data_IF_492487414707
#
_entry.id   IF_492487414707
#
_cell.length_a   1.000
_cell.length_b   1.000
_cell.length_c   1.000
_cell.angle_alpha   90.00
_cell.angle_beta   90.00
_cell.angle_gamma   90.00
#
_symmetry.space_group_name_H-M   'P 1'
#
loop_
_entity.id
_entity.type
_entity.pdbx_description
1 polymer ?
#
# COMPACT_ATOMS: atom_id res chain seq x y z
N UNK A 1 10.38 14.02 18.58
CA UNK A 1 11.35 14.50 18.03
C UNK A 1 10.98 14.90 16.84
N UNK A 2 11.33 16.12 16.03
CA UNK A 2 10.90 16.45 14.68
C UNK A 2 11.55 15.99 13.73
N UNK A 3 11.40 14.94 13.00
CA UNK A 3 12.26 14.35 12.04
C UNK A 3 12.62 15.37 11.25
N UNK A 4 14.19 15.84 10.52
CA UNK A 4 14.70 16.74 10.21
C UNK A 4 14.99 16.37 8.59
N UNK A 5 14.55 15.90 8.19
CA UNK A 5 14.29 15.15 6.78
C UNK A 5 13.65 15.62 5.97
N UNK A 6 12.95 15.79 4.60
CA UNK A 6 12.18 16.77 3.63
C UNK A 6 10.86 16.32 4.18
N UNK A 7 9.80 17.11 3.47
CA UNK A 7 8.63 17.22 4.00
C UNK A 7 8.02 16.05 3.65
N UNK A 8 7.05 15.29 3.96
CA UNK A 8 5.74 14.34 3.22
C UNK A 8 4.80 14.95 3.49
N UNK A 9 4.06 15.24 2.16
CA UNK A 9 2.45 15.99 1.86
C UNK A 9 1.48 14.39 1.96
N UNK A 10 1.01 14.89 2.85
CA UNK A 10 -0.44 13.41 2.99
C UNK A 10 -1.43 14.45 2.30
N UNK A 11 -2.30 14.11 1.60
CA UNK A 11 -3.28 13.86 0.80
C UNK A 11 -4.53 12.89 0.98
N UNK A 12 -5.14 13.17 1.73
CA UNK A 12 -6.03 11.91 2.81
C UNK A 12 -7.42 12.33 2.13
N UNK A 13 -8.06 12.05 0.73
CA UNK A 13 -9.50 12.56 0.19
C UNK A 13 -10.23 10.61 0.68
N UNK A 14 -9.78 10.09 0.41
CA UNK A 14 -10.79 8.77 1.27
C UNK A 14 -11.40 9.12 3.18
N UNK A 15 -12.28 8.16 3.50
CA UNK A 15 -13.14 8.40 4.70
C UNK A 15 -12.93 6.85 4.86
N UNK A 16 -13.06 5.64 4.39
CA UNK A 16 -13.28 4.41 4.95
C UNK A 16 -12.20 4.03 5.53
N UNK A 17 -11.14 4.64 5.63
CA UNK A 17 -9.66 3.55 6.81
C UNK A 17 -9.35 4.91 7.73
N UNK A 18 -9.41 4.29 8.69
CA UNK A 18 -9.11 5.22 9.76
C UNK A 18 -7.17 5.28 9.67
N UNK A 19 -6.56 6.42 9.75
CA UNK A 19 -5.40 7.01 9.48
C UNK A 19 -4.57 7.53 10.31
N UNK A 20 -3.15 7.16 11.16
CA UNK A 20 -2.74 7.98 11.98
C UNK A 20 -1.80 9.00 11.37
N UNK A 21 -2.03 9.59 10.80
CA UNK A 21 -0.79 10.54 9.68
C UNK A 21 0.17 10.69 10.53
N UNK A 22 0.61 10.81 11.58
CA UNK A 22 1.90 10.90 12.62
C UNK A 22 2.55 9.48 12.29
N UNK A 23 2.08 8.15 12.73
CA UNK A 23 2.70 6.82 12.21
C UNK A 23 2.66 6.35 10.98
N UNK A 24 1.76 7.16 9.90
CA UNK A 24 2.17 7.09 8.55
C UNK A 24 3.13 7.71 8.30
N UNK A 25 3.61 9.27 8.43
CA UNK A 25 4.64 9.71 8.32
C UNK A 25 6.11 9.28 9.02
N UNK A 26 6.15 8.81 9.69
CA UNK A 26 7.14 8.00 10.71
C UNK A 26 7.37 6.98 9.87
N UNK A 27 6.71 6.09 9.84
CA UNK A 27 6.87 4.77 9.07
C UNK A 27 7.62 5.33 7.57
N UNK A 28 6.39 5.90 6.46
CA UNK A 28 7.06 6.66 5.29
C UNK A 28 8.66 6.72 5.38
N UNK A 29 9.04 7.77 6.72
CA UNK A 29 10.33 8.21 6.60
C UNK A 29 11.28 7.38 6.99
N UNK A 30 10.91 5.95 7.46
CA UNK A 30 11.89 4.85 7.97
C UNK A 30 12.15 4.21 6.39
N UNK A 31 10.93 3.89 5.56
CA UNK A 31 11.28 3.50 4.07
C UNK A 31 12.29 4.50 3.59
N UNK A 32 11.80 5.75 3.53
CA UNK A 32 12.89 6.97 2.77
C UNK A 32 14.06 6.49 2.79
N UNK A 33 14.74 6.71 4.49
CA UNK A 33 15.43 6.10 4.72
C UNK A 33 16.76 4.87 5.00
N UNK A 34 15.99 3.93 4.42
CA UNK A 34 16.47 3.06 4.02
C UNK A 34 16.72 2.86 2.39
N UNK A 35 16.19 3.59 1.49
CA UNK A 35 16.21 3.72 0.02
C UNK A 35 16.89 5.38 -0.17
N UNK A 36 17.69 5.62 1.17
CA UNK A 36 18.51 7.17 1.26
C UNK A 36 18.14 8.25 0.53
N UNK A 37 16.36 8.31 0.06
CA UNK A 37 16.18 9.67 -0.03
C UNK A 37 15.23 10.53 1.29
N UNK A 38 15.49 10.70 2.37
CA UNK A 38 14.80 11.07 3.32
C UNK A 38 14.90 12.47 2.85
N UNK A 39 16.06 13.33 2.35
CA UNK A 39 16.14 14.79 1.57
C UNK A 39 15.42 15.05 0.71
N UNK A 40 14.43 13.84 -0.34
CA UNK A 40 13.88 14.30 -1.20
C UNK A 40 11.86 14.29 -0.44
N UNK A 41 11.19 15.62 -0.95
CA UNK A 41 10.24 15.89 -1.32
C UNK A 41 8.98 14.71 -1.14
N UNK A 42 8.17 14.34 -0.89
CA UNK A 42 7.23 13.35 -1.12
C UNK A 42 6.05 13.44 -1.19
N UNK A 43 4.91 13.44 -2.40
CA UNK A 43 3.41 13.42 -2.08
C UNK A 43 2.69 11.98 -1.73
N UNK A 44 2.50 11.97 -0.98
CA UNK A 44 1.11 10.81 -0.67
C UNK A 44 0.23 10.55 -0.60
N UNK A 45 -0.64 10.41 -1.52
CA UNK A 45 -2.25 10.33 -1.50
C UNK A 45 -3.25 9.17 -1.20
N UNK A 46 -3.77 9.06 -0.21
CA UNK A 46 -5.00 8.04 0.00
C UNK A 46 -5.98 8.67 -0.75
N UNK A 47 -6.24 7.95 -1.37
CA UNK A 47 -7.44 7.84 -2.66
C UNK A 47 -8.66 6.89 -1.88
N UNK A 48 -9.44 7.61 -3.16
CA UNK A 48 -10.91 6.67 -2.79
C UNK A 48 -10.85 5.30 -3.92
N UNK A 49 -11.84 4.72 -4.46
CA UNK A 49 -11.61 4.08 -5.31
C UNK A 49 -11.66 4.54 -7.07
N UNK A 50 -12.46 5.64 -6.82
CA UNK A 50 -12.89 6.38 -7.97
C UNK A 50 -11.82 7.32 -8.33
N UNK A 51 -11.23 8.26 -7.48
CA UNK A 51 -9.81 8.26 -7.77
C UNK A 51 -8.94 7.67 -8.77
N UNK A 52 -8.66 6.63 -7.72
CA UNK A 52 -7.44 6.10 -8.20
C UNK A 52 -7.82 5.11 -9.74
N UNK A 53 -8.97 4.68 -9.90
CA UNK A 53 -9.60 4.00 -11.08
C UNK A 53 -9.27 5.25 -12.61
N UNK A 54 -9.99 6.42 -11.56
CA UNK A 54 -10.18 7.70 -12.80
C UNK A 54 -7.94 8.34 -13.33
N UNK A 55 -6.99 7.92 -12.10
CA UNK A 55 -6.03 7.98 -12.79
C UNK A 55 -5.30 6.84 -13.35
N UNK A 56 -5.74 6.05 -12.91
CA UNK A 56 -5.34 4.32 -13.79
C UNK A 56 -5.96 5.12 -15.09
N UNK A 57 -7.27 5.13 -15.41
CA UNK A 57 -7.44 5.44 -17.11
C UNK A 57 -6.48 6.37 -17.44
N UNK A 58 -6.14 7.50 -17.02
CA UNK A 58 -6.05 9.02 -17.59
C UNK A 58 -4.65 8.29 -17.69
N UNK A 59 -3.58 7.69 -16.80
CA UNK A 59 -2.48 7.51 -16.76
C UNK A 59 -1.74 6.54 -17.37
N UNK A 60 -2.39 5.49 -17.48
CA UNK A 60 -2.04 4.01 -18.17
C UNK A 60 -2.73 3.28 -18.75
N UNK A 61 -4.43 4.18 -19.17
CA UNK A 61 -5.42 3.64 -20.18
C UNK A 61 -6.30 2.37 -19.64
N UNK A 62 -5.72 2.21 -18.25
CA UNK A 62 -6.72 0.77 -17.58
C UNK A 62 -8.35 1.39 -17.02
N UNK A 63 -9.23 1.45 -17.34
CA UNK A 63 -10.18 1.67 -16.15
C UNK A 63 -10.98 0.39 -15.14
N UNK A 64 -9.73 0.45 -14.47
CA UNK A 64 -9.90 -0.82 -13.13
C UNK A 64 -8.84 0.21 -12.03
N UNK A 65 -9.66 -0.15 -10.65
CA UNK A 65 -9.30 0.24 -9.39
C UNK A 65 -8.09 -0.46 -9.49
N UNK A 66 -7.07 0.03 -8.52
CA UNK A 66 -5.75 -0.69 -8.54
C UNK A 66 -5.53 -0.28 -7.03
N UNK A 67 -4.45 -0.79 -6.62
CA UNK A 67 -3.65 -0.75 -4.96
C UNK A 67 -2.93 0.65 -4.88
N UNK A 68 -2.16 0.29 -5.58
CA UNK A 68 -1.20 1.61 -5.92
C UNK A 68 -0.75 2.48 -7.50
N UNK A 69 -0.59 3.45 -7.72
CA UNK A 69 -0.06 3.94 -8.32
C UNK A 69 1.53 5.19 -7.93
N UNK A 70 2.40 5.17 -8.85
CA UNK A 70 3.90 6.16 -9.05
C UNK A 70 4.29 6.76 -9.91
N UNK A 71 4.55 8.11 -9.29
CA UNK A 71 3.97 9.37 -10.66
C UNK A 71 5.83 9.69 -10.09
N UNK A 72 6.54 9.43 -10.94
CA UNK A 72 7.93 9.95 -10.74
C UNK A 72 8.10 11.30 -11.14
N UNK A 73 8.84 12.22 -10.57
CA UNK A 73 9.16 13.69 -11.25
C UNK A 73 10.10 13.80 -12.27
N UNK A 74 11.03 12.69 -11.97
CA UNK A 74 12.38 12.73 -12.73
C UNK A 74 12.12 11.01 -12.98
N UNK A 75 12.78 10.77 -14.71
CA UNK A 75 12.99 9.35 -15.08
C UNK A 75 14.18 9.32 -14.59
N UNK A 76 14.73 8.23 -13.81
CA UNK A 76 16.11 7.61 -12.85
C UNK A 76 16.28 6.16 -13.29
N UNK A 77 17.53 6.04 -13.35
CA UNK A 77 18.07 4.06 -13.63
C UNK A 77 17.84 3.90 -12.40
N UNK A 78 17.11 2.28 -11.88
CA UNK A 78 17.63 1.86 -10.79
C UNK A 78 19.57 2.44 -9.83
N UNK A 79 18.89 2.46 -8.97
CA UNK A 79 20.53 2.93 -7.98
C UNK A 79 20.92 4.36 -8.09
N UNK A 80 20.39 5.22 -9.11
CA UNK A 80 20.76 6.53 -9.47
C UNK A 80 19.68 7.36 -8.52
N UNK A 81 19.93 8.43 -8.27
CA UNK A 81 19.25 9.19 -7.36
C UNK A 81 19.06 10.24 -7.99
N UNK A 82 17.40 11.10 -7.98
CA UNK A 82 16.90 11.95 -8.83
C UNK A 82 17.85 13.13 -9.09
N UNK A 83 17.77 13.74 -10.07
CA UNK A 83 18.38 15.12 -9.33
C UNK A 83 18.04 16.17 -8.68
N UNK A 84 19.22 16.86 -8.00
CA UNK A 84 18.97 17.87 -6.14
C UNK A 84 18.47 18.76 -6.93
N UNK A 85 18.62 19.29 -8.29
CA UNK A 85 18.75 21.01 -9.24
C UNK A 85 16.89 20.80 -9.57
N UNK A 86 16.58 21.26 -9.20
CA UNK A 86 15.47 21.67 -10.20
C UNK A 86 14.62 21.43 -11.64
N UNK A 87 14.04 20.46 -11.81
CA UNK A 87 13.62 19.83 -13.24
C UNK A 87 13.16 20.48 -14.20
N UNK A 88 13.71 21.79 -14.51
CA UNK A 88 13.22 22.12 -16.03
C UNK A 88 14.45 22.01 -16.79
N UNK A 89 14.32 20.99 -16.93
CA UNK A 89 15.68 20.19 -18.69
C UNK A 89 15.37 21.02 -19.45
N UNK A 90 14.30 22.03 -19.47
CA UNK A 90 13.91 23.36 -20.66
C UNK A 90 14.47 24.35 -20.58
N UNK A 91 14.58 24.66 -19.29
CA UNK A 91 15.67 26.24 -19.02
C UNK A 91 17.19 26.85 -19.28
N UNK A 92 17.60 27.29 -19.89
CA UNK A 92 18.92 27.68 -19.79
C UNK A 92 19.09 27.61 -18.10
N UNK A 93 20.32 26.94 -17.76
CA UNK A 93 21.16 27.35 -16.67
C UNK A 93 21.23 28.56 -16.28
N UNK A 94 20.47 29.47 -16.17
CA UNK A 94 19.85 30.82 -15.61
C UNK A 94 20.58 30.38 -14.07
N UNK A 95 21.30 30.40 -13.45
CA UNK A 95 21.83 30.47 -12.04
C UNK A 95 22.06 31.88 -12.18
N UNK A 96 21.35 32.29 -11.63
CA UNK A 96 20.90 33.76 -11.00
C UNK A 96 21.63 33.74 -9.58
N UNK A 97 22.50 34.09 -8.94
CA UNK A 97 22.60 34.20 -7.67
C UNK A 97 21.29 34.50 -6.49
N UNK A 98 20.09 35.17 -7.15
CA UNK A 98 19.33 35.31 -6.49
C UNK A 98 17.93 34.25 -6.62
N UNK A 99 18.02 33.09 -7.46
CA UNK A 99 17.10 32.11 -6.97
C UNK A 99 17.14 31.22 -5.75
N UNK A 100 16.02 31.87 -4.58
CA UNK A 100 16.40 30.73 -3.47
C UNK A 100 16.79 29.61 -3.49
N UNK A 101 17.53 28.18 -3.06
CA UNK A 101 17.57 26.58 -3.61
C UNK A 101 15.81 26.36 -2.91
N UNK A 102 15.30 25.46 -3.80
CA UNK A 102 14.57 25.25 -3.28
C UNK A 102 14.64 23.77 -1.72
N UNK A 103 14.27 23.57 -1.09
CA UNK A 103 15.02 22.92 0.68
C UNK A 103 15.57 21.73 0.08
N UNK A 104 14.66 21.19 -0.74
CA UNK A 104 14.44 19.67 -0.44
C UNK A 104 13.70 19.34 -2.19
N UNK A 105 14.58 18.63 -3.22
CA UNK A 105 14.05 17.82 -4.17
C UNK A 105 12.92 17.41 -4.26
N UNK A 106 12.24 17.28 -5.26
CA UNK A 106 10.88 16.31 -5.42
C UNK A 106 11.13 14.99 -5.84
N UNK A 107 10.70 13.91 -4.94
CA UNK A 107 10.72 12.40 -5.42
C UNK A 107 9.37 12.32 -6.54
N UNK A 108 8.45 12.58 -5.97
CA UNK A 108 6.82 12.05 -7.01
C UNK A 108 5.93 12.22 -6.07
N UNK A 109 4.76 11.40 -6.47
CA UNK A 109 3.64 10.82 -5.31
C UNK A 109 3.58 9.44 -5.60
N UNK A 110 3.08 9.04 -4.41
CA UNK A 110 2.71 7.48 -4.26
C UNK A 110 0.92 7.59 -4.32
N UNK A 111 0.30 6.76 -4.89
CA UNK A 111 -1.13 7.15 -4.63
C UNK A 111 -1.34 5.98 -4.31
N UNK A 112 -2.57 5.90 -3.25
CA UNK A 112 -2.94 4.39 -2.16
C UNK A 112 -4.22 4.47 -2.38
N UNK A 113 -4.78 2.98 -3.43
CA UNK A 113 -6.31 3.32 -3.16
C UNK A 113 -7.09 2.50 -2.12
N UNK A 114 -6.98 3.38 -0.69
CA UNK A 114 -6.82 2.64 0.54
C UNK A 114 -8.42 1.72 0.40
N UNK A 115 -9.76 1.65 -0.06
CA UNK A 115 -10.92 1.32 0.13
C UNK A 115 -10.19 0.13 -0.33
N UNK A 116 -9.98 -0.03 -1.69
CA UNK A 116 -9.27 -0.98 -2.53
C UNK A 116 -8.44 -2.19 -2.13
N UNK A 117 -7.31 -1.34 -1.20
CA UNK A 117 -6.66 -2.20 -0.48
C UNK A 117 -6.93 -2.79 1.17
N UNK A 118 -7.96 -1.94 1.84
CA UNK A 118 -8.35 -3.06 3.07
C UNK A 118 -9.14 -4.21 2.87
N UNK A 119 -10.24 -3.69 1.44
CA UNK A 119 -10.93 -5.11 1.12
C UNK A 119 -9.76 -6.14 0.07
N UNK A 120 -8.58 -5.66 -0.13
CA UNK A 120 -7.96 -6.79 -0.26
C UNK A 120 -7.41 -7.81 0.90
N UNK A 121 -6.94 -6.79 1.30
CA UNK A 121 -6.58 -7.59 2.84
C UNK A 121 -7.67 -8.05 3.95
N UNK A 122 -8.68 -7.60 4.03
CA UNK A 122 -10.00 -8.68 4.67
C UNK A 122 -10.28 -9.91 3.63
N UNK A 123 -10.16 -9.85 1.96
CA UNK A 123 -9.95 -11.04 1.55
C UNK A 123 -9.18 -12.24 2.02
N UNK A 124 -7.91 -11.62 1.67
CA UNK A 124 -6.78 -12.66 1.36
C UNK A 124 -5.76 -12.76 3.05
N UNK A 125 -6.46 -12.31 4.19
CA UNK A 125 -6.64 -12.39 5.49
C UNK A 125 -4.55 -12.05 5.85
N UNK A 126 -4.70 -10.77 5.04
CA UNK A 126 -3.26 -9.90 5.58
C UNK A 126 -3.56 -9.03 5.90
N UNK A 127 -2.58 -8.37 7.08
CA UNK A 127 -2.91 -7.63 7.72
C UNK A 127 -3.02 -6.03 6.67
N UNK A 128 -3.54 -5.00 7.31
CA UNK A 128 -3.44 -3.55 6.47
C UNK A 128 -2.33 -3.21 7.03
N UNK A 129 -1.60 -3.30 8.45
CA UNK A 129 -0.18 -2.81 8.88
C UNK A 129 0.78 -3.59 8.12
N UNK A 130 0.91 -4.66 7.70
CA UNK A 130 1.79 -5.45 6.88
C UNK A 130 1.84 -5.18 5.67
N UNK A 131 1.14 -4.98 4.85
CA UNK A 131 0.64 -5.08 3.17
C UNK A 131 0.48 -3.16 2.86
N UNK A 132 0.73 -2.36 3.99
CA UNK A 132 0.39 -1.17 3.12
C UNK A 132 2.05 -0.69 3.30
N UNK A 133 2.92 -1.01 4.17
CA UNK A 133 4.40 -0.69 3.85
C UNK A 133 4.93 -1.24 3.11
N UNK A 134 4.30 -2.28 2.55
CA UNK A 134 4.72 -3.14 1.34
C UNK A 134 4.74 -1.99 -0.17
N UNK A 135 3.48 -1.57 -0.35
CA UNK A 135 2.90 -1.02 -1.29
C UNK A 135 3.31 0.08 -1.22
N UNK A 136 3.73 0.92 -0.59
CA UNK A 136 4.55 2.10 -0.19
C UNK A 136 5.92 2.13 -0.34
N UNK A 137 7.09 0.73 -0.15
CA UNK A 137 8.33 0.50 -0.69
C UNK A 137 8.22 0.19 -1.78
N UNK A 138 7.17 -0.45 -2.82
CA UNK A 138 6.90 -1.26 -4.14
C UNK A 138 7.06 0.36 -4.82
N UNK A 139 6.02 1.89 -4.35
CA UNK A 139 6.15 2.45 -4.82
C UNK A 139 6.82 3.77 -5.08
N UNK A 140 7.50 3.87 -3.67
CA UNK A 140 9.22 4.19 -4.20
C UNK A 140 10.10 3.78 -4.63
N UNK A 141 9.92 2.63 -4.92
CA UNK A 141 11.16 2.06 -5.78
C UNK A 141 10.89 2.37 -7.14
N UNK A 142 9.15 2.40 -7.72
CA UNK A 142 8.84 2.61 -9.02
C UNK A 142 9.39 4.25 -9.46
N UNK A 143 9.24 5.12 -7.87
CA UNK A 143 9.63 6.83 -8.25
C UNK A 143 11.18 6.46 -8.46
N UNK A 144 12.46 5.75 -7.95
CA UNK A 144 13.76 5.73 -8.09
C UNK A 144 14.17 4.82 -8.94
N UNK A 145 12.77 4.83 -10.43
CA UNK A 145 13.39 3.72 -11.54
C UNK A 145 13.44 2.16 -11.68
N UNK A 146 12.90 1.72 -10.60
CA UNK A 146 12.75 0.63 -10.42
C UNK A 146 11.27 -0.40 -11.36
N UNK A 147 11.88 -1.32 -11.90
CA UNK A 147 10.28 -1.62 -12.78
C UNK A 147 10.41 -3.39 -12.34
N UNK A 148 9.00 -3.62 -13.05
CA UNK A 148 9.20 -5.18 -12.86
C UNK A 148 8.30 -5.71 -14.32
N UNK A 149 8.98 -5.44 -15.73
CA UNK A 149 8.55 -5.50 -17.01
C UNK A 149 9.06 -7.00 -17.30
N UNK A 150 10.47 -7.08 -17.20
CA UNK A 150 11.18 -8.17 -17.19
C UNK A 150 11.64 -9.07 -16.04
N UNK A 151 11.57 -10.52 -15.78
CA UNK A 151 11.96 -10.99 -15.15
C UNK A 151 13.40 -10.34 -14.33
N UNK A 152 13.80 -9.98 -14.89
CA UNK A 152 15.68 -9.65 -14.41
C UNK A 152 14.87 -8.28 -13.33
N UNK A 153 14.32 -7.67 -14.13
CA UNK A 153 14.06 -6.19 -13.44
C UNK A 153 13.05 -6.61 -12.46
N UNK A 154 12.05 -7.53 -12.84
CA UNK A 154 11.26 -7.51 -11.24
C UNK A 154 12.40 -8.54 -10.14
N UNK A 155 13.37 -8.96 -10.53
CA UNK A 155 14.12 -10.04 -9.53
C UNK A 155 15.12 -8.84 -8.45
N UNK A 156 14.94 -7.77 -9.37
CA UNK A 156 16.26 -6.54 -8.88
C UNK A 156 15.28 -5.42 -8.16
N UNK A 157 13.98 -5.14 -8.52
CA UNK A 157 12.88 -4.87 -7.48
C UNK A 157 12.64 -5.60 -6.52
N UNK A 158 12.66 -6.24 -6.55
CA UNK A 158 12.18 -7.50 -5.60
C UNK A 158 13.50 -7.62 -4.14
N UNK A 159 14.09 -8.06 -4.84
CA UNK A 159 15.34 -7.56 -3.88
C UNK A 159 15.60 -6.09 -3.09
N UNK A 160 15.27 -5.52 -3.70
CA UNK A 160 15.32 -3.99 -3.31
C UNK A 160 14.26 -3.89 -2.11
N UNK A 161 13.06 -4.36 -2.58
CA UNK A 161 11.86 -4.20 -1.72
C UNK A 161 12.05 -5.44 -0.18
N UNK A 162 12.57 -6.53 -0.77
CA UNK A 162 13.12 -7.19 0.69
C UNK A 162 14.47 -6.68 1.62
N UNK A 163 15.19 -6.16 0.64
CA UNK A 163 16.07 -5.44 1.64
C UNK A 163 15.56 -4.03 2.48
N UNK A 164 15.15 -3.52 2.02
CA UNK A 164 14.20 -1.80 2.70
C UNK A 164 13.24 -2.38 3.57
N UNK A 165 12.05 -3.52 3.64
CA UNK A 165 11.77 -4.08 4.54
C UNK A 165 11.90 -4.69 5.26
N UNK A 166 12.88 -5.31 5.33
CA UNK A 166 13.92 -5.86 6.62
C UNK A 166 14.60 -5.03 7.35
N UNK A 167 14.47 -4.11 6.94
CA UNK A 167 15.23 -2.78 7.73
C UNK A 167 14.10 -2.11 8.83
N UNK A 168 12.90 -1.99 7.51
CA UNK A 168 11.87 -1.52 8.43
C UNK A 168 11.56 -1.99 9.33
N UNK A 169 11.26 -3.22 9.09
CA UNK A 169 10.20 -3.88 10.21
C UNK A 169 11.36 -3.73 11.39
N UNK A 170 12.22 -3.76 11.64
CA UNK A 170 13.62 -4.21 12.63
C UNK A 170 13.84 -3.21 12.94
N UNK A 171 13.67 -1.68 12.49
CA UNK A 171 13.91 -0.33 13.24
C UNK A 171 12.53 -0.30 13.70
N UNK A 172 11.13 -0.94 13.32
CA UNK A 172 10.28 -0.11 13.48
C UNK A 172 9.53 -1.09 14.95
N UNK A 173 10.27 -2.31 15.36
CA UNK A 173 10.25 -3.36 16.55
C UNK A 173 11.21 -2.54 16.99
N UNK A 174 12.24 -1.82 17.71
CA UNK A 174 12.76 -1.03 18.48
C UNK A 174 12.59 0.10 18.47
N UNK A 175 11.62 0.76 17.92
CA UNK A 175 11.21 1.84 17.97
C UNK A 175 9.73 1.79 19.00
N UNK A 176 9.40 0.73 18.65
CA UNK A 176 8.04 0.40 19.53
C UNK A 176 8.99 0.31 20.74
N UNK A 177 9.35 -0.75 21.19
CA UNK A 177 10.41 -1.16 22.40
C UNK A 177 11.21 -0.17 23.02
N UNK A 178 11.77 1.45 22.45
CA UNK A 178 12.54 2.21 23.01
C UNK A 178 11.03 3.21 23.41
N UNK A 179 10.16 3.01 22.64
CA UNK A 179 9.06 3.79 23.33
C UNK A 179 7.99 3.77 23.80
N UNK A 180 8.01 2.29 24.57
CA UNK A 180 6.98 1.44 25.17
C UNK A 180 6.03 1.64 24.99
N UNK A 181 5.36 1.43 23.37
CA UNK A 181 4.10 1.54 23.01
C UNK A 181 3.49 0.05 22.97
N UNK A 182 2.40 0.36 23.24
CA UNK A 182 1.41 -0.77 23.18
C UNK A 182 1.51 -0.93 21.16
N UNK A 183 1.43 -2.77 21.12
CA UNK A 183 1.02 -2.55 19.67
C UNK A 183 0.38 -2.03 18.95
N UNK A 184 -0.59 -1.45 19.29
CA UNK A 184 -1.88 -0.77 18.94
C UNK A 184 -1.53 0.47 18.24
N UNK A 185 -0.53 1.46 19.11
CA UNK A 185 -0.17 2.63 19.08
C UNK A 185 0.89 2.25 17.94
N UNK A 186 1.76 1.70 17.86
CA UNK A 186 3.04 1.30 17.12
C UNK A 186 2.25 1.48 15.48
N UNK A 187 0.93 1.33 15.35
CA UNK A 187 0.28 1.06 13.93
C UNK A 187 -0.32 2.56 13.58
N UNK A 188 -0.19 2.64 12.10
CA UNK A 188 -0.58 3.20 11.19
C UNK A 188 -2.19 3.15 10.95
N UNK A 189 -2.47 2.18 10.82
CA UNK A 189 -3.73 1.65 10.44
C UNK A 189 -4.31 0.76 11.37
N UNK A 190 -4.67 0.89 12.44
CA UNK A 190 -5.59 -0.23 13.25
C UNK A 190 -6.69 -0.99 13.24
N UNK A 191 -6.14 -2.08 12.55
CA UNK A 191 -7.57 -3.17 12.18
C UNK A 191 -8.28 -3.04 13.04
N UNK A 192 -9.65 -3.06 12.82
CA UNK A 192 -11.03 -3.73 13.86
C UNK A 192 -10.95 -5.14 13.38
N UNK A 193 -10.10 -6.06 13.44
CA UNK A 193 -9.97 -7.33 13.72
C UNK A 193 -8.81 -8.07 14.70
N UNK A 194 -8.88 -7.99 15.58
CA UNK A 194 -8.67 -8.72 16.93
C UNK A 194 -9.85 -9.96 17.48
N UNK A 195 -11.01 -9.36 17.52
CA UNK A 195 -12.23 -10.29 18.54
C UNK A 195 -12.33 -11.47 18.23
N UNK A 196 -12.43 -11.56 16.64
CA UNK A 196 -12.13 -13.27 15.82
C UNK A 196 -11.44 -13.92 15.84
N UNK A 197 -9.95 -13.21 16.49
CA UNK A 197 -8.61 -13.97 16.52
C UNK A 197 -8.51 -14.40 17.49
N UNK A 198 -8.60 -14.15 18.84
CA UNK A 198 -8.78 -13.94 20.30
C UNK A 198 -10.20 -15.47 20.59
N UNK A 199 -11.27 -14.76 20.16
CA UNK A 199 -12.56 -15.96 20.36
C UNK A 199 -11.66 -17.43 19.54
N UNK A 200 -11.23 -17.34 18.61
CA UNK A 200 -10.68 -19.13 17.94
C UNK A 200 -9.57 -19.27 18.84
N UNK A 201 -8.76 -18.48 19.58
CA UNK A 201 -7.46 -18.67 20.08
C UNK A 201 -7.92 -19.18 21.37
N UNK A 202 -9.24 -19.05 22.44
CA UNK A 202 -10.31 -19.09 23.28
C UNK A 202 -10.72 -20.33 23.45
N UNK A 203 -11.19 -20.47 22.16
CA UNK A 203 -11.95 -22.23 21.72
C UNK A 203 -10.65 -23.03 21.37
N UNK A 204 -9.53 -22.92 20.49
CA UNK A 204 -8.62 -23.69 21.08
C UNK A 204 -8.09 -24.19 22.17
N UNK A 205 -7.84 -23.39 23.14
CA UNK A 205 -7.20 -23.44 24.70
C UNK A 205 -8.19 -24.15 25.30
N UNK A 206 -9.47 -24.06 25.02
CA UNK A 206 -11.02 -24.72 25.64
C UNK A 206 -11.06 -26.31 25.48
N UNK A 207 -9.79 -27.08 24.29
CA UNK A 207 -10.25 -28.19 24.19
C UNK A 207 -11.78 -28.83 23.41
N UNK A 208 -12.42 -27.99 23.09
CA UNK A 208 -13.87 -28.71 22.72
C UNK A 208 -14.17 -27.49 20.90
N UNK A 209 -13.85 -28.90 20.10
CA UNK A 209 -14.10 -28.67 18.95
C UNK A 209 -15.09 -30.38 18.59
N UNK A 210 -16.25 -30.22 18.41
CA UNK A 210 -17.05 -31.47 18.25
C UNK A 210 -16.53 -31.52 16.40
N UNK A 211 -15.95 -32.18 15.69
CA UNK A 211 -15.59 -33.00 14.58
C UNK A 211 -17.02 -33.28 13.86
N UNK A 212 -18.30 -33.48 14.13
CA UNK A 212 -19.31 -33.07 13.68
C UNK A 212 -19.89 -32.04 12.32
N UNK A 213 -19.39 -30.60 13.20
CA UNK A 213 -19.45 -29.61 12.94
C UNK A 213 -19.07 -29.28 11.41
N UNK A 214 -17.53 -29.75 11.84
CA UNK A 214 -16.56 -29.79 10.47
C UNK A 214 -17.48 -30.89 9.28
N UNK A 215 -17.77 -31.71 9.34
CA UNK A 215 -18.14 -32.51 8.62
C UNK A 215 -19.39 -31.29 8.00
N UNK A 216 -20.65 -30.89 8.62
CA UNK A 216 -21.59 -30.75 8.49
C UNK A 216 -21.37 -29.19 7.55
N UNK A 217 -20.39 -28.46 7.73
CA UNK A 217 -19.53 -27.03 6.58
C UNK A 217 -19.29 -27.96 5.31
N UNK A 218 -18.84 -29.40 5.61
CA UNK A 218 -18.30 -29.74 4.10
C UNK A 218 -18.95 -29.83 3.63
N UNK A 219 -20.06 -30.90 4.19
CA UNK A 219 -21.46 -31.25 3.18
C UNK A 219 -21.85 -30.37 2.72
N UNK A 220 -22.19 -29.24 3.34
CA UNK A 220 -22.59 -27.83 2.74
C UNK A 220 -21.99 -27.11 1.79
N UNK A 221 -20.40 -27.16 1.02
CA UNK A 221 -19.69 -26.71 0.56
C UNK A 221 -19.96 -27.69 -0.88
N UNK A 222 -19.77 -28.59 -0.44
CA UNK A 222 -20.58 -29.92 -1.37
C UNK A 222 -21.60 -30.04 -2.43
N UNK A 223 -23.01 -29.56 -1.52
CA UNK A 223 -23.93 -29.55 -2.24
C UNK A 223 -23.92 -28.27 -3.24
N UNK A 224 -23.49 -26.65 -2.34
CA UNK A 224 -23.51 -25.77 -3.04
C UNK A 224 -22.23 -25.69 -4.35
N UNK A 225 -21.45 -26.71 -4.39
CA UNK A 225 -20.62 -26.75 -5.51
C UNK A 225 -21.36 -27.78 -6.65
N UNK A 226 -22.39 -28.24 -6.54
CA UNK A 226 -23.36 -29.35 -7.36
C UNK A 226 -24.41 -28.47 -7.85
N UNK A 227 -24.71 -27.72 -7.00
CA UNK A 227 -25.75 -26.64 -7.56
C UNK A 227 -25.60 -25.87 -8.79
N UNK A 228 -23.91 -25.15 -8.10
CA UNK A 228 -23.72 -24.32 -8.84
C UNK A 228 -23.09 -24.74 -10.70
N UNK A 229 -23.22 -26.07 -10.86
CA UNK A 229 -22.97 -27.02 -11.84
C UNK A 229 -24.00 -27.17 -12.67
N UNK A 230 -24.98 -26.84 -12.18
CA UNK A 230 -26.44 -27.36 -12.97
C UNK A 230 -27.08 -26.34 -13.40
N UNK A 231 -26.81 -24.44 -12.78
CA UNK A 231 -26.94 -23.64 -13.65
C UNK A 231 -26.88 -22.41 -14.65
N UNK A 232 -26.28 -23.73 -15.53
CA UNK A 232 -25.56 -23.03 -16.82
C UNK A 232 -26.32 -23.52 -17.98
N UNK A 233 -27.65 -22.99 -17.85
CA UNK A 233 -28.32 -23.39 -19.63
C UNK A 233 -29.35 -21.90 -19.02
N UNK A 234 -29.44 -20.51 -20.43
CA UNK A 234 -30.11 -19.43 -20.62
C UNK A 234 -31.64 -20.17 -21.52
N UNK A 235 -32.68 -19.78 -20.50
CA UNK A 235 -33.68 -19.78 -21.16
C UNK A 235 -34.27 -18.34 -21.02
N UNK A 236 -34.21 -17.47 -21.72
CA UNK A 236 -35.51 -16.16 -22.07
C UNK A 236 -36.27 -15.76 -21.13
N UNK A 237 -36.60 -14.59 -20.37
CA UNK A 237 -37.51 -14.58 -19.75
C UNK A 237 -39.20 -14.07 -20.25
N UNK A 238 -39.82 -14.20 -19.60
CA UNK A 238 -41.65 -13.90 -20.05
C UNK A 238 -42.07 -13.03 -19.34
N UNK A 239 -42.61 -11.62 -20.20
CA UNK A 239 -43.91 -11.00 -19.84
C UNK A 239 -45.15 -11.20 -20.81
N UNK A 240 -45.99 -11.43 -20.13
CA UNK A 240 -47.18 -10.51 -19.78
C UNK A 240 -48.09 -10.39 -19.90
N UNK A 241 -49.37 -10.25 -19.83
CA UNK A 241 -50.77 -10.09 -20.57
C UNK A 241 -51.15 -8.13 -20.49
N UNK A 242 -51.82 -7.68 -20.69
CA UNK A 242 -52.98 -7.07 -20.92
C UNK A 242 -53.53 -6.76 -21.96
#
# INVERSE_FOLDING_TARGET
>A
MAWAGAPIAVRNTQRTVRVCEKTLKFQVNLLRKFLGVEDYALGLWLATNQEIKELNLQYRGKSKVTDVLSFPLNKVRPGELPPRDFGMGFLPKVRSEDTPPVPHPELGDVVLGMPYIKRYCVKNEVLMEQHTPLLIAHGLCHLLGYDHETDEEHMVMQAKEDEVLVNFWVELALHAERMKLAPEESVCFPDELPAKQAELEACFEQGEVDIQLLEELEAVEREQKKQRKHSTKPSKGRAVSS
#
